data_IF_859584521706
#
_entry.id   IF_859584521706
#
_cell.length_a   1.000
_cell.length_b   1.000
_cell.length_c   1.000
_cell.angle_alpha   90.00
_cell.angle_beta   90.00
_cell.angle_gamma   90.00
#
_symmetry.space_group_name_H-M   'P 1'
#
loop_
_entity.id
_entity.type
_entity.pdbx_description
1 polymer ?
#
# COMPACT_ATOMS: atom_id res chain seq x y z
N UNK A 1 -6.02 -2.23 -24.64
CA UNK A 1 -5.92 -0.82 -23.72
C UNK A 1 -7.44 -0.33 -23.18
N UNK A 2 -8.31 -0.03 -23.67
CA UNK A 2 -9.90 0.17 -23.24
C UNK A 2 -10.32 -0.97 -22.10
N UNK A 3 -10.22 -1.85 -22.03
CA UNK A 3 -10.54 -2.52 -20.66
C UNK A 3 -9.84 -1.96 -19.18
N UNK A 4 -8.45 -2.23 -19.72
CA UNK A 4 -7.62 -1.68 -18.14
C UNK A 4 -8.27 -0.18 -17.96
N UNK A 5 -8.74 0.77 -19.11
CA UNK A 5 -9.25 1.99 -18.56
C UNK A 5 -10.33 1.67 -18.43
N UNK A 6 -11.48 1.00 -18.61
CA UNK A 6 -12.64 0.73 -18.11
C UNK A 6 -12.68 0.27 -16.41
N UNK A 7 -11.78 -0.37 -16.08
CA UNK A 7 -11.46 -0.90 -15.11
C UNK A 7 -11.07 -0.28 -13.93
N UNK A 8 -9.92 0.51 -14.18
CA UNK A 8 -8.75 1.73 -13.38
C UNK A 8 -10.18 2.74 -13.40
N UNK A 9 -10.69 3.05 -14.01
CA UNK A 9 -11.75 4.31 -13.72
C UNK A 9 -13.34 3.72 -13.29
N UNK A 10 -13.68 2.67 -13.60
CA UNK A 10 -14.83 2.50 -12.95
C UNK A 10 -14.68 2.02 -11.51
N UNK A 11 -13.56 1.82 -11.00
CA UNK A 11 -12.82 0.65 -9.77
C UNK A 11 -12.11 2.08 -8.92
N UNK A 12 -11.91 2.97 -9.45
CA UNK A 12 -11.01 4.15 -9.18
C UNK A 12 -11.17 4.44 -7.49
N UNK A 13 -12.34 4.50 -7.02
CA UNK A 13 -13.27 4.81 -5.58
C UNK A 13 -12.32 3.81 -5.03
N UNK A 14 -12.98 2.46 -5.07
CA UNK A 14 -12.54 1.46 -4.61
C UNK A 14 -10.97 1.28 -4.52
N UNK A 15 -9.72 1.32 -5.55
CA UNK A 15 -8.91 1.17 -5.34
C UNK A 15 -8.16 2.33 -4.45
N UNK A 16 -8.66 3.60 -4.27
CA UNK A 16 -8.12 4.32 -3.68
C UNK A 16 -8.29 4.49 -2.61
N UNK A 17 -9.50 3.82 -1.86
CA UNK A 17 -9.59 3.71 -0.57
C UNK A 17 -11.54 2.86 -0.49
N UNK A 18 -11.33 1.80 0.17
CA UNK A 18 -12.61 0.66 0.39
C UNK A 18 -12.97 1.85 1.71
N UNK A 19 -13.01 2.58 1.60
CA UNK A 19 -13.49 3.24 3.46
C UNK A 19 -15.07 2.68 3.76
N UNK A 20 -15.40 2.16 3.13
CA UNK A 20 -16.61 1.70 4.01
C UNK A 20 -16.64 0.22 4.45
N UNK A 21 -16.28 -0.46 4.01
CA UNK A 21 -15.57 -1.99 4.34
C UNK A 21 -14.46 -1.77 5.60
N UNK A 22 -13.59 -0.89 5.17
CA UNK A 22 -12.54 -0.19 6.76
C UNK A 22 -13.28 -0.02 7.20
N UNK A 23 -14.16 0.95 7.44
CA UNK A 23 -15.10 1.64 8.73
C UNK A 23 -15.85 0.40 9.37
N UNK A 24 -16.99 -0.74 8.62
CA UNK A 24 -17.23 -1.29 9.50
C UNK A 24 -16.61 -2.39 10.19
N UNK A 25 -15.42 -2.34 10.05
CA UNK A 25 -14.37 -3.68 10.46
C UNK A 25 -13.16 -3.03 10.95
N UNK A 26 -13.33 -1.80 12.01
CA UNK A 26 -11.90 -1.57 12.68
C UNK A 26 -11.99 -2.25 13.44
N UNK A 27 -13.08 -2.53 14.53
CA UNK A 27 -13.02 -2.85 15.47
C UNK A 27 -12.08 -4.72 15.03
N UNK A 28 -12.66 -5.60 14.43
CA UNK A 28 -12.30 -6.68 14.04
C UNK A 28 -10.93 -6.56 14.03
N UNK A 29 -10.51 -5.64 13.02
CA UNK A 29 -9.04 -5.57 12.51
C UNK A 29 -8.75 -4.81 13.51
N UNK A 30 -8.80 -3.94 14.59
CA UNK A 30 -8.03 -3.63 15.90
C UNK A 30 -7.78 -5.01 16.72
N UNK A 31 -8.39 -6.08 17.05
CA UNK A 31 -8.43 -7.18 17.88
C UNK A 31 -7.80 -8.14 17.08
N UNK A 32 -8.21 -8.19 15.28
CA UNK A 32 -6.52 -9.16 15.36
C UNK A 32 -5.81 -8.93 14.92
N UNK A 33 -5.35 -7.93 15.29
CA UNK A 33 -3.95 -7.07 15.14
C UNK A 33 -3.14 -7.07 16.32
N UNK A 34 -4.58 -7.18 17.75
CA UNK A 34 -3.80 -7.37 18.77
C UNK A 34 -3.12 -8.80 19.25
N UNK A 35 -4.31 -9.74 18.81
CA UNK A 35 -4.54 -11.16 19.16
C UNK A 35 -3.51 -11.62 18.42
N UNK A 36 -2.56 -11.35 17.48
CA UNK A 36 -1.17 -11.09 16.60
C UNK A 36 -0.25 -11.28 17.19
N UNK A 37 -0.39 -10.42 18.79
CA UNK A 37 0.60 -9.88 19.65
C UNK A 37 0.86 -8.32 19.32
N UNK A 38 0.07 -7.56 19.08
CA UNK A 38 0.44 -6.36 19.01
C UNK A 38 0.48 -5.68 20.67
N UNK A 39 1.46 -4.33 20.87
CA UNK A 39 0.72 -4.18 22.40
C UNK A 39 -0.40 -2.83 22.37
N UNK A 40 -0.82 -2.25 20.96
CA UNK A 40 -1.56 -1.64 20.50
C UNK A 40 -3.26 -2.10 20.29
N UNK A 41 -3.86 -1.72 21.10
CA UNK A 41 -5.68 -2.28 21.09
C UNK A 41 -6.27 -1.91 19.40
N UNK A 42 -6.03 -0.76 19.35
CA UNK A 42 -6.21 0.50 18.22
C UNK A 42 -6.21 0.58 16.89
N UNK A 43 -5.02 -0.47 16.57
CA UNK A 43 -4.03 -0.54 15.07
C UNK A 43 -5.24 -0.96 14.01
N UNK A 44 -5.25 -0.51 13.45
CA UNK A 44 -6.64 -1.24 12.09
C UNK A 44 -6.14 -1.40 10.92
N UNK A 45 -4.25 -0.98 10.37
CA UNK A 45 -4.35 -1.22 9.47
C UNK A 45 -2.75 -0.41 9.29
N UNK A 46 -1.93 -1.28 8.31
CA UNK A 46 0.12 -0.83 8.26
C UNK A 46 -0.31 -0.22 6.62
N UNK A 47 0.75 0.90 6.67
CA UNK A 47 0.54 1.56 6.20
C UNK A 47 2.22 1.65 5.40
N UNK A 48 2.34 1.48 4.27
CA UNK A 48 4.24 1.21 3.34
C UNK A 48 3.90 1.26 2.01
N UNK A 49 5.30 1.29 1.59
CA UNK A 49 5.57 2.22 0.35
C UNK A 49 6.30 0.81 -0.41
N UNK A 50 5.26 0.66 -1.73
CA UNK A 50 6.04 -0.28 -2.98
C UNK A 50 6.74 0.08 -3.70
N UNK A 51 7.88 0.01 -4.15
CA UNK A 51 8.87 0.30 -5.69
C UNK A 51 8.31 -1.19 -6.50
N UNK A 52 8.04 -0.58 -7.70
CA UNK A 52 7.75 -1.53 -9.02
C UNK A 52 8.90 -0.92 -10.47
N UNK A 53 9.75 -1.79 -9.85
CA UNK A 53 10.62 -1.58 -11.29
C UNK A 53 10.37 -1.69 -12.86
N UNK A 54 10.56 -0.44 -13.24
CA UNK A 54 10.23 -0.49 -14.59
C UNK A 54 11.15 -0.09 -15.97
N UNK A 55 11.53 -0.07 -16.94
CA UNK A 55 12.31 -0.01 -18.16
C UNK A 55 11.62 0.98 -19.11
N UNK A 56 13.14 1.73 -19.61
CA UNK A 56 12.57 2.73 -20.89
C UNK A 56 11.52 3.47 -20.36
N UNK A 57 12.26 4.84 -19.55
CA UNK A 57 11.43 6.42 -19.47
C UNK A 57 11.48 6.86 -20.77
N UNK A 58 11.10 6.78 -21.72
CA UNK A 58 11.31 7.14 -23.08
C UNK A 58 10.23 7.22 -23.51
N UNK A 59 9.37 8.18 -24.45
CA UNK A 59 8.38 8.19 -25.47
C UNK A 59 9.58 8.14 -26.64
N UNK A 60 9.53 7.47 -27.88
CA UNK A 60 10.11 7.43 -28.72
C UNK A 60 10.59 8.61 -29.56
N UNK A 61 9.37 9.52 -29.60
CA UNK A 61 9.78 11.05 -29.82
C UNK A 61 9.99 12.04 -29.51
N UNK A 62 11.07 11.95 -28.63
CA UNK A 62 11.49 13.43 -28.34
C UNK A 62 12.52 14.12 -28.43
N UNK A 63 12.95 14.88 -29.44
CA UNK A 63 14.05 15.65 -30.22
C UNK A 63 15.02 16.36 -29.33
N UNK A 64 14.52 16.79 -27.77
CA UNK A 64 15.25 17.64 -27.18
C UNK A 64 15.65 16.40 -26.30
N UNK A 65 17.51 16.59 -26.15
CA UNK A 65 18.19 15.88 -24.73
C UNK A 65 18.01 16.13 -23.73
N UNK A 66 18.06 17.65 -23.02
CA UNK A 66 17.25 18.17 -21.86
C UNK A 66 16.09 17.39 -21.30
N UNK A 67 14.89 17.45 -21.57
CA UNK A 67 13.33 17.30 -21.34
C UNK A 67 13.98 15.62 -21.53
N UNK A 68 14.70 15.07 -22.14
CA UNK A 68 14.95 13.25 -22.17
C UNK A 68 15.31 13.29 -20.93
N UNK A 69 16.62 14.25 -20.26
CA UNK A 69 17.05 13.75 -19.21
C UNK A 69 16.17 14.13 -17.35
N UNK A 70 15.41 14.85 -18.06
CA UNK A 70 13.96 15.56 -16.59
C UNK A 70 13.36 14.32 -16.27
N UNK A 71 12.50 13.78 -17.36
CA UNK A 71 11.86 12.62 -16.94
C UNK A 71 12.49 11.36 -16.87
N UNK A 72 13.82 11.31 -17.39
CA UNK A 72 14.73 9.89 -16.61
C UNK A 72 15.09 10.25 -15.33
N UNK A 73 15.56 11.22 -15.10
CA UNK A 73 15.70 11.49 -13.24
C UNK A 73 14.17 11.55 -12.69
N UNK A 74 13.41 11.75 -12.90
CA UNK A 74 12.24 11.91 -11.64
C UNK A 74 11.72 10.37 -11.66
N UNK A 75 11.94 9.59 -12.19
CA UNK A 75 11.17 7.87 -12.20
C UNK A 75 11.97 7.46 -11.85
N UNK A 76 13.84 7.72 -11.40
CA UNK A 76 15.02 6.98 -11.20
C UNK A 76 14.63 7.26 -9.69
N UNK A 77 14.69 5.75 -8.77
CA UNK A 77 14.56 6.21 -7.31
C UNK A 77 16.16 5.58 -6.78
N UNK A 78 16.86 6.13 -6.42
CA UNK A 78 18.12 6.44 -6.13
C UNK A 78 18.57 4.98 -4.81
N UNK A 79 17.38 4.54 -3.80
CA UNK A 79 17.75 4.43 -2.86
C UNK A 79 17.72 2.59 -3.46
N UNK A 80 16.77 2.39 -4.63
CA UNK A 80 16.58 0.81 -4.79
C UNK A 80 17.30 0.89 -6.36
N UNK A 81 18.26 2.16 -6.90
CA UNK A 81 19.01 2.55 -8.42
C UNK A 81 18.22 1.73 -9.37
N UNK A 82 17.36 2.03 -9.91
CA UNK A 82 16.48 1.88 -10.47
C UNK A 82 15.09 3.01 -10.97
N UNK A 83 15.10 2.90 -12.10
CA UNK A 83 13.50 3.48 -12.70
C UNK A 83 12.43 2.90 -12.18
N UNK A 84 11.70 3.42 -11.13
CA UNK A 84 10.65 2.74 -10.54
C UNK A 84 9.44 3.61 -10.76
N UNK A 85 8.18 3.07 -10.46
CA UNK A 85 6.98 3.51 -10.21
C UNK A 85 6.68 3.14 -8.46
N UNK A 86 6.50 4.44 -7.55
CA UNK A 86 6.02 3.94 -6.07
C UNK A 86 4.61 3.80 -5.97
N UNK A 87 3.72 2.91 -4.85
CA UNK A 87 2.39 2.99 -4.46
C UNK A 87 2.89 3.68 -3.17
N UNK A 88 1.82 3.59 -2.64
CA UNK A 88 1.48 3.92 -0.87
C UNK A 88 0.19 2.90 -0.80
N UNK A 89 0.11 2.17 0.30
CA UNK A 89 -0.78 0.94 0.40
C UNK A 89 -1.33 1.17 1.84
N UNK A 90 -2.52 1.07 2.26
CA UNK A 90 -2.67 0.59 3.55
C UNK A 90 -3.14 -0.87 3.20
N UNK A 91 -2.84 -2.08 4.20
CA UNK A 91 -3.48 -3.75 4.37
C UNK A 91 -3.61 -3.47 5.50
N UNK A 92 -5.29 -4.28 5.15
CA UNK A 92 -5.83 -4.50 6.27
C UNK A 92 -5.71 -6.23 7.22
N UNK A 93 -6.12 -6.44 8.30
CA UNK A 93 -5.56 -7.98 8.29
C UNK A 93 -6.34 -8.66 7.63
N UNK A 94 -7.37 -9.06 7.31
CA UNK A 94 -7.92 -9.69 6.46
C UNK A 94 -7.38 -10.01 4.46
N UNK A 95 -6.22 -9.50 4.73
CA UNK A 95 -5.69 -9.35 3.61
C UNK A 95 -6.28 -8.38 2.61
N UNK A 96 -6.54 -8.00 2.54
CA UNK A 96 -6.94 -6.94 1.30
C UNK A 96 -6.26 -5.82 1.03
N UNK A 97 -5.95 -5.05 0.55
CA UNK A 97 -5.01 -3.65 0.04
C UNK A 97 -6.65 -2.87 0.25
N UNK A 98 -6.44 -2.23 0.79
CA UNK A 98 -7.60 -1.21 1.15
C UNK A 98 -7.58 0.00 0.62
N UNK A 99 -6.52 0.45 0.60
CA UNK A 99 -6.04 2.20 0.00
C UNK A 99 -4.53 1.37 -1.06
N UNK A 100 -4.45 2.14 -2.09
CA UNK A 100 -3.65 2.22 -3.39
C UNK A 100 -3.35 3.71 -4.20
N UNK A 101 -2.37 4.23 -3.28
CA UNK A 101 -1.85 5.66 -3.90
C UNK A 101 -1.17 5.95 -4.38
N UNK A 102 -0.73 6.18 -5.72
CA UNK A 102 0.30 6.48 -6.75
C UNK A 102 -0.64 6.15 -8.37
N UNK A 103 -0.08 6.11 -9.78
CA UNK A 103 2.09 5.76 -9.51
C UNK A 103 2.46 7.14 -9.61
N UNK A 104 3.64 7.64 -8.06
CA UNK A 104 4.52 8.31 -7.88
C UNK A 104 5.82 7.92 -8.81
N UNK A 105 6.58 8.91 -9.13
CA UNK A 105 7.69 8.67 -9.61
C UNK A 105 8.70 8.48 -8.56
N UNK A 106 9.58 7.24 -8.65
CA UNK A 106 10.24 6.72 -7.62
C UNK A 106 11.12 7.91 -6.43
N UNK A 107 11.04 8.65 -7.40
CA UNK A 107 12.62 9.72 -6.27
C UNK A 107 11.53 10.50 -5.02
N UNK A 108 10.52 10.09 -5.10
CA UNK A 108 9.08 10.78 -3.95
C UNK A 108 9.84 10.35 -3.01
N UNK A 109 9.76 10.68 -1.48
CA UNK A 109 9.52 10.34 -0.45
C UNK A 109 8.24 9.92 0.30
N UNK A 110 8.26 8.83 0.93
CA UNK A 110 6.82 7.87 1.22
C UNK A 110 6.42 8.52 2.17
N UNK A 111 6.80 9.72 2.75
CA UNK A 111 5.94 10.92 3.75
C UNK A 111 5.39 11.70 2.49
N UNK A 112 5.83 12.10 1.41
CA UNK A 112 5.44 13.00 0.68
C UNK A 112 4.46 12.40 0.03
N UNK A 113 4.33 11.48 -0.64
CA UNK A 113 2.94 10.33 -1.17
C UNK A 113 2.17 10.26 0.07
N UNK A 114 2.45 10.09 1.36
CA UNK A 114 1.20 10.44 2.10
C UNK A 114 0.43 11.79 2.69
N UNK A 115 1.31 12.43 2.53
CA UNK A 115 0.54 14.02 2.51
C UNK A 115 -0.39 13.86 1.33
N UNK A 116 0.18 13.97 0.20
CA UNK A 116 -0.79 14.00 -1.15
C UNK A 116 -1.82 13.00 -1.44
N UNK A 117 -1.92 11.67 -1.01
CA UNK A 117 -2.82 10.75 -0.76
C UNK A 117 -4.06 11.23 -0.07
N UNK A 118 -3.83 12.71 0.50
CA UNK A 118 -5.07 12.52 1.90
C UNK A 118 -5.51 11.57 2.21
N UNK A 119 -5.19 10.70 2.35
CA UNK A 119 -5.48 9.55 3.30
C UNK A 119 -5.88 9.37 4.60
N UNK A 120 -5.10 10.85 5.22
CA UNK A 120 -4.87 11.20 6.73
C UNK A 120 -6.03 12.28 6.93
N UNK A 121 -6.53 13.19 6.35
CA UNK A 121 -7.51 13.63 6.25
C UNK A 121 -8.74 13.51 6.41
N UNK A 122 -8.52 12.59 5.24
CA UNK A 122 -9.76 11.58 4.41
C UNK A 122 -10.28 10.60 6.69
N UNK A 123 -9.02 9.76 6.39
CA UNK A 123 -9.78 9.34 8.00
C UNK A 123 -10.13 10.02 9.09
N UNK A 124 -9.77 11.09 9.14
CA UNK A 124 -9.65 12.55 10.33
C UNK A 124 -10.93 12.88 9.99
N UNK A 125 -11.78 13.14 9.09
CA UNK A 125 -13.37 13.55 8.49
C UNK A 125 -14.09 12.77 8.79
N UNK A 126 -13.79 11.45 8.81
CA UNK A 126 -14.94 10.38 9.50
C UNK A 126 -14.83 9.65 10.78
N UNK A 127 -15.74 10.12 11.25
CA UNK A 127 -15.79 9.89 12.67
C UNK A 127 -15.81 8.54 13.38
N UNK A 128 -16.18 7.67 12.36
CA UNK A 128 -16.29 5.84 12.26
C UNK A 128 -15.14 5.68 12.54
N UNK A 129 -13.59 6.47 11.98
CA UNK A 129 -12.18 6.28 12.91
C UNK A 129 -11.79 6.67 13.92
N UNK A 130 -12.30 7.14 14.59
CA UNK A 130 -11.97 7.76 16.06
C UNK A 130 -11.31 6.96 16.36
N UNK A 131 -10.06 7.51 16.98
CA UNK A 131 -9.57 6.14 18.04
C UNK A 131 -8.99 5.13 17.71
N UNK A 132 -8.99 5.00 16.06
CA UNK A 132 -8.23 3.92 15.47
C UNK A 132 -7.00 4.33 14.45
N UNK A 133 -5.74 3.67 14.83
CA UNK A 133 -4.53 4.05 13.97
C UNK A 133 -4.08 3.22 12.62
N UNK A 134 -3.55 4.00 12.07
CA UNK A 134 -2.77 3.15 11.12
C UNK A 134 -1.39 2.80 11.70
N UNK A 135 -0.52 1.76 11.34
CA UNK A 135 1.42 1.01 11.83
C UNK A 135 2.12 1.90 10.62
N UNK A 136 2.68 2.57 10.70
CA UNK A 136 3.86 3.05 9.63
C UNK A 136 5.28 2.48 10.00
N UNK A 137 6.28 2.86 8.94
CA UNK A 137 7.62 3.03 9.05
C UNK A 137 7.99 4.47 9.62
N UNK A 138 9.21 4.73 10.29
CA UNK A 138 9.27 5.72 11.05
C UNK A 138 9.41 6.77 10.33
N UNK A 139 9.43 6.31 8.42
CA UNK A 139 9.19 7.85 7.47
C UNK A 139 8.18 8.61 7.39
N UNK A 140 6.59 7.89 7.75
CA UNK A 140 5.24 8.26 7.76
C UNK A 140 4.80 9.42 8.90
N UNK A 141 6.15 9.33 10.46
CA UNK A 141 6.01 10.25 11.30
C UNK A 141 4.72 9.81 12.56
N UNK A 142 4.14 10.69 13.26
CA UNK A 142 2.94 10.31 14.54
C UNK A 142 2.39 11.34 14.75
N UNK A 143 0.84 10.99 14.31
CA UNK A 143 -0.11 11.74 14.36
C UNK A 143 -1.30 10.92 15.05
N UNK A 144 -2.68 11.90 15.04
CA UNK A 144 -3.85 11.17 15.89
C UNK A 144 -4.27 9.96 15.03
N UNK A 145 -3.86 9.70 13.31
CA UNK A 145 -4.40 8.95 12.84
C UNK A 145 -3.15 7.87 12.42
N UNK A 146 -1.84 8.25 12.44
CA UNK A 146 -0.71 7.21 12.20
C UNK A 146 -0.16 7.40 13.88
N UNK A 147 0.47 5.74 14.11
CA UNK A 147 1.69 5.66 14.93
C UNK A 147 2.63 4.69 14.20
N UNK A 148 3.80 5.40 14.52
CA UNK A 148 5.18 4.51 14.13
C UNK A 148 6.08 3.77 15.13
N UNK A 149 7.07 3.70 14.84
CA UNK A 149 7.49 2.94 15.37
C UNK A 149 8.98 3.69 17.11
N UNK A 150 8.77 3.91 18.14
CA UNK A 150 9.59 4.10 18.64
C UNK A 150 11.02 4.93 18.00
N UNK A 151 11.44 5.82 17.82
CA UNK A 151 12.54 6.44 17.34
C UNK A 151 13.97 6.93 18.82
N UNK A 152 14.93 6.23 18.36
CA UNK A 152 16.63 6.59 19.12
C UNK A 152 17.46 5.74 18.82
N UNK A 153 18.52 6.25 19.08
CA UNK A 153 19.71 5.19 18.85
C UNK A 153 19.85 3.92 20.18
N UNK A 154 20.01 2.61 19.42
CA UNK A 154 20.03 1.21 20.33
C UNK A 154 20.10 1.62 21.53
N UNK A 155 20.82 2.69 22.43
CA UNK A 155 21.16 2.56 23.61
C UNK A 155 20.01 4.00 24.80
N UNK A 156 19.11 4.36 23.86
CA UNK A 156 18.30 5.22 24.07
C UNK A 156 16.66 5.09 24.04
N UNK A 157 16.21 3.60 23.46
CA UNK A 157 15.15 3.32 23.74
C UNK A 157 14.87 2.45 25.19
N UNK A 158 13.79 2.67 25.60
CA UNK A 158 13.67 1.98 27.01
C UNK A 158 13.39 0.26 26.61
N UNK A 159 13.21 -0.57 27.40
CA UNK A 159 12.99 -2.06 26.94
C UNK A 159 11.83 -2.41 26.52
N UNK A 160 11.04 -1.33 27.03
CA UNK A 160 9.39 -1.71 26.96
C UNK A 160 9.26 -1.29 25.27
N UNK A 161 9.87 0.08 24.65
CA UNK A 161 9.89 0.67 23.56
C UNK A 161 10.43 -0.62 22.24
N UNK A 162 11.72 -1.25 22.60
CA UNK A 162 12.54 -1.50 21.99
C UNK A 162 11.51 -3.14 21.76
N UNK A 163 10.35 -4.13 22.57
CA UNK A 163 9.88 -4.70 22.70
C UNK A 163 8.21 -4.74 22.28
N UNK A 164 7.65 -3.27 22.39
CA UNK A 164 6.90 -2.89 21.16
C UNK A 164 7.23 -2.95 19.78
N UNK A 165 8.10 -2.23 19.61
CA UNK A 165 9.06 -2.60 18.30
C UNK A 165 9.46 -3.32 17.66
N UNK A 166 9.61 -4.44 18.58
CA UNK A 166 10.05 -5.96 17.52
C UNK A 166 8.22 -6.39 17.91
N UNK A 167 7.50 -6.19 18.49
CA UNK A 167 6.11 -6.74 18.12
C UNK A 167 5.38 -6.40 17.19
N UNK A 168 5.53 -4.82 16.93
CA UNK A 168 4.83 -4.49 15.64
C UNK A 168 6.11 -4.46 14.50
N UNK A 169 6.95 -4.69 14.67
CA UNK A 169 7.95 -5.07 13.05
C UNK A 169 7.46 -5.89 12.63
N UNK A 170 7.45 -7.49 13.55
CA UNK A 170 6.86 -8.90 13.31
C UNK A 170 5.36 -8.77 12.76
N UNK A 171 5.01 -8.03 13.20
CA UNK A 171 3.15 -8.22 12.57
C UNK A 171 3.24 -7.68 11.31
N UNK A 172 4.13 -6.27 10.92
CA UNK A 172 4.29 -5.62 9.96
C UNK A 172 4.81 -6.25 8.77
N UNK A 173 5.34 -7.28 8.71
CA UNK A 173 5.60 -8.23 7.53
C UNK A 173 4.51 -8.68 6.93
N UNK A 174 3.69 -9.38 7.20
CA UNK A 174 2.08 -9.36 6.74
C UNK A 174 1.96 -8.62 5.45
N UNK A 175 2.37 -7.04 5.83
CA UNK A 175 2.12 -6.25 4.47
C UNK A 175 3.19 -7.00 3.24
N UNK A 176 4.09 -7.63 3.67
CA UNK A 176 5.14 -7.92 2.55
C UNK A 176 4.36 -9.15 1.42
N UNK A 177 3.72 -9.82 2.41
CA UNK A 177 2.84 -10.63 1.88
C UNK A 177 1.96 -10.42 0.75
N UNK A 178 1.12 -9.40 1.02
CA UNK A 178 0.24 -8.84 0.14
C UNK A 178 1.01 -8.51 -1.07
N UNK A 179 2.01 -8.23 -0.95
CA UNK A 179 3.08 -7.59 -2.06
C UNK A 179 3.49 -8.66 -3.02
N UNK A 180 3.90 -9.98 -2.55
CA UNK A 180 4.41 -10.50 -2.57
C UNK A 180 2.94 -11.48 -3.78
N UNK A 181 2.26 -11.49 -3.39
CA UNK A 181 0.80 -12.18 -3.88
C UNK A 181 0.63 -11.31 -5.23
N UNK A 182 0.28 -10.08 -5.17
CA UNK A 182 0.08 -9.54 -6.30
C UNK A 182 1.46 -9.58 -7.45
N UNK A 183 2.55 -9.69 -6.72
CA UNK A 183 3.54 -10.05 -8.46
C UNK A 183 3.59 -11.64 -8.42
N UNK A 184 3.11 -12.94 -7.28
CA UNK A 184 2.82 -14.20 -7.70
C UNK A 184 1.59 -14.23 -8.67
N UNK A 185 0.35 -13.88 -8.65
CA UNK A 185 -0.66 -13.56 -9.70
C UNK A 185 -0.26 -12.93 -10.82
N UNK A 186 0.23 -12.13 -11.30
CA UNK A 186 0.51 -11.03 -12.02
C UNK A 186 1.94 -10.79 -12.49
N UNK A 187 2.30 -12.25 -12.50
CA UNK A 187 4.26 -11.85 -12.90
C UNK A 187 4.43 -11.02 -14.05
N UNK A 188 3.78 -10.48 -14.61
CA UNK A 188 4.30 -9.85 -16.04
C UNK A 188 4.54 -8.21 -15.35
N UNK A 189 3.65 -8.23 -13.83
CA UNK A 189 4.31 -6.60 -12.84
C UNK A 189 5.42 -7.07 -12.46
N UNK A 190 6.30 -7.35 -12.10
CA UNK A 190 7.49 -7.92 -11.55
C UNK A 190 8.82 -8.25 -12.74
N UNK A 191 8.22 -8.35 -14.04
CA UNK A 191 9.44 -8.62 -15.40
C UNK A 191 9.97 -7.20 -15.66
N UNK A 192 10.96 -6.03 -15.18
CA UNK A 192 11.52 -5.14 -15.75
C UNK A 192 11.14 -4.64 -16.49
N UNK A 193 11.74 -5.58 -17.60
CA UNK A 193 11.84 -5.39 -18.76
C UNK A 193 10.66 -5.40 -19.79
N UNK A 194 9.53 -6.03 -19.33
CA UNK A 194 8.00 -5.55 -19.91
C UNK A 194 7.38 -4.61 -19.02
N UNK A 195 7.91 -4.34 -18.16
CA UNK A 195 7.02 -2.91 -17.67
C UNK A 195 7.88 -1.51 -18.33
N UNK A 196 7.49 -1.14 -19.58
CA UNK A 196 7.66 -0.26 -20.40
C UNK A 196 6.86 1.02 -20.25
N UNK A 197 7.79 2.15 -19.58
CA UNK A 197 6.76 3.47 -19.24
C UNK A 197 6.56 4.14 -20.54
N UNK A 198 5.61 4.89 -21.24
CA UNK A 198 5.34 5.35 -22.03
C UNK A 198 4.74 4.50 -23.26
N UNK A 199 5.27 2.99 -23.27
CA UNK A 199 4.11 2.13 -24.37
C UNK A 199 3.35 1.57 -23.56
N UNK A 200 3.55 1.13 -22.40
CA UNK A 200 2.20 0.33 -21.74
C UNK A 200 1.86 0.89 -20.42
N UNK A 201 0.14 1.18 -20.12
CA UNK A 201 -0.48 2.20 -19.09
C UNK A 201 0.56 1.42 -17.55
N UNK A 202 1.68 0.89 -17.42
CA UNK A 202 1.69 0.49 -15.89
C UNK A 202 1.79 0.78 -14.80
N UNK A 203 0.86 2.24 -14.33
CA UNK A 203 0.13 2.54 -13.45
C UNK A 203 -0.90 1.94 -13.10
N UNK A 204 -1.41 2.09 -14.51
CA UNK A 204 -2.95 1.12 -14.06
C UNK A 204 -3.33 -0.15 -14.20
N UNK A 205 -2.12 -0.75 -14.83
CA UNK A 205 -1.65 -2.20 -14.48
C UNK A 205 -1.48 -2.96 -13.38
N UNK A 206 -0.89 -1.72 -12.66
CA UNK A 206 -0.31 -2.62 -11.12
C UNK A 206 -2.07 -1.85 -9.91
N UNK A 207 -2.56 -0.89 -10.28
CA UNK A 207 -3.72 -0.58 -9.96
C UNK A 207 -4.80 -1.71 -9.92
N UNK A 208 -5.32 -2.08 -11.34
CA UNK A 208 -6.16 -3.38 -11.63
C UNK A 208 -5.50 -4.35 -11.13
N UNK A 209 -4.16 -4.83 -11.15
CA UNK A 209 -4.34 -6.00 -10.21
C UNK A 209 -4.03 -6.22 -9.04
N UNK A 210 -4.01 -5.07 -8.47
CA UNK A 210 -4.48 -4.80 -6.63
C UNK A 210 -6.14 -5.16 -7.07
N UNK A 211 -6.78 -4.16 -7.28
CA UNK A 211 -8.32 -4.92 -7.42
C UNK A 211 -8.47 -6.81 -7.60
N UNK A 212 -8.20 -6.80 -8.62
CA UNK A 212 -8.25 -8.11 -9.15
C UNK A 212 -7.48 -9.36 -7.86
N UNK A 213 -6.15 -8.68 -7.38
CA UNK A 213 -6.18 -9.44 -6.31
C UNK A 213 -6.35 -9.54 -4.76
N UNK A 214 -7.55 -8.17 -4.77
CA UNK A 214 -7.96 -8.35 -3.95
C UNK A 214 -9.60 -9.50 -3.93
N UNK A 215 -10.37 -9.29 -5.45
CA UNK A 215 -11.50 -10.60 -5.68
C UNK A 215 -10.72 -11.63 -5.64
N UNK A 216 -10.36 -11.62 -5.99
CA UNK A 216 -9.48 -13.12 -5.90
C UNK A 216 -8.92 -13.68 -4.30
N UNK A 217 -8.65 -12.85 -3.14
CA UNK A 217 -8.39 -13.02 -1.79
C UNK A 217 -10.38 -12.85 -1.25
N UNK A 218 -10.93 -12.23 -1.92
CA UNK A 218 -12.51 -12.16 -1.55
C UNK A 218 -13.04 -13.79 -2.25
N UNK A 219 -13.05 -14.29 -3.09
CA UNK A 219 -13.41 -15.28 -3.76
C UNK A 219 -13.08 -16.55 -2.94
N UNK A 220 -11.85 -16.58 -2.69
CA UNK A 220 -11.50 -17.89 -1.58
C UNK A 220 -11.57 -18.05 -0.61
N UNK A 221 -12.40 -16.28 0.16
CA UNK A 221 -12.19 -16.42 1.43
C UNK A 221 -11.00 -15.88 2.57
N UNK A 222 -10.06 -16.09 1.54
CA UNK A 222 -8.65 -15.31 2.49
C UNK A 222 -6.57 -15.38 1.48
N UNK A 223 -6.43 -15.18 2.42
CA UNK A 223 -5.11 -15.31 1.77
C UNK A 223 -3.82 -15.44 3.40
N UNK A 224 -2.72 -15.44 2.91
CA UNK A 224 -1.80 -15.75 4.37
C UNK A 224 -2.07 -15.19 4.84
N UNK A 225 -1.94 -13.56 4.77
CA UNK A 225 -2.04 -12.40 5.81
C UNK A 225 -3.64 -12.78 6.81
N UNK A 226 -4.77 -12.83 6.10
CA UNK A 226 -6.43 -12.62 6.49
C UNK A 226 -5.78 -14.63 7.85
N UNK A 227 -4.79 -15.65 7.19
CA UNK A 227 -5.07 -16.63 7.95
C UNK A 227 -4.42 -16.16 9.09
N UNK A 228 -3.20 -15.74 8.96
CA UNK A 228 -2.26 -15.04 10.04
C UNK A 228 -2.58 -14.37 11.33
N UNK A 229 -4.05 -13.38 10.79
CA UNK A 229 -4.76 -12.77 11.67
C UNK A 229 -5.63 -12.82 12.36
N UNK A 230 -6.04 -14.46 12.00
CA UNK A 230 -7.95 -14.68 11.58
C UNK A 230 -8.72 -14.14 12.09
N UNK A 231 -8.56 -13.26 10.53
CA UNK A 231 -9.41 -12.07 9.97
C UNK A 231 -9.94 -12.80 8.59
N UNK A 232 -11.28 -13.32 8.36
CA UNK A 232 -11.39 -13.51 6.90
C UNK A 232 -11.81 -12.20 5.87
N UNK A 233 -11.90 -12.44 5.05
CA UNK A 233 -12.12 -11.13 4.11
C UNK A 233 -13.45 -11.21 3.94
N UNK A 234 -14.03 -10.13 3.55
CA UNK A 234 -15.94 -9.81 2.83
C UNK A 234 -15.72 -10.66 1.77
N UNK A 235 -17.07 -10.64 1.42
CA UNK A 235 -17.57 -11.81 0.45
C UNK A 235 -17.29 -10.54 -0.66
N UNK A 236 -17.47 -11.29 -2.09
CA UNK A 236 -17.16 -10.92 -3.45
C UNK A 236 -17.90 -9.44 -4.03
N UNK A 237 -19.35 -9.80 -3.40
CA UNK A 237 -20.32 -8.59 -3.89
C UNK A 237 -20.45 -7.24 -2.61
N UNK A 238 -19.71 -7.70 -0.99
CA UNK A 238 -19.60 -6.63 -0.30
C UNK A 238 -18.54 -5.90 -0.48
N UNK A 239 -17.60 -6.09 -1.65
CA UNK A 239 -16.41 -5.89 -1.60
C UNK A 239 -16.39 -5.03 -2.83
N UNK A 240 -17.19 -5.33 -3.86
CA UNK A 240 -17.40 -4.85 -5.06
C UNK A 240 -18.18 -3.49 -5.07
N UNK A 241 -19.27 -3.79 -4.10
CA UNK A 241 -20.32 -3.04 -3.57
C UNK A 241 -20.31 -1.53 -2.79
N UNK A 242 -19.03 -1.56 -2.12
CA UNK A 242 -18.82 -0.73 -1.40
C UNK A 242 -17.92 0.91 -1.69
#
# INVERSE_FOLDING_TARGET
MHLLDLLDDTFSSLILFNRNIAAARLKEYSHAVFDAGSPYTNVWSFVDGTVRGVCRPVPRRVHHKKRKLLGQQSIYNGHKRKHALKFQTLVTPDGLISHLFGPYAGRNHDIKMYRESKIADTIRLDSRFRGFRVFGDCAYGNDDVIVSPFEGAIGNLTAEQTHINACMSRIRISVEWSYAQIVSYWKALDVKPNLRIGTQPVGKMYRVGVLMTNCITCIRGGNTASDYFNCPPPDISEYLES
#
